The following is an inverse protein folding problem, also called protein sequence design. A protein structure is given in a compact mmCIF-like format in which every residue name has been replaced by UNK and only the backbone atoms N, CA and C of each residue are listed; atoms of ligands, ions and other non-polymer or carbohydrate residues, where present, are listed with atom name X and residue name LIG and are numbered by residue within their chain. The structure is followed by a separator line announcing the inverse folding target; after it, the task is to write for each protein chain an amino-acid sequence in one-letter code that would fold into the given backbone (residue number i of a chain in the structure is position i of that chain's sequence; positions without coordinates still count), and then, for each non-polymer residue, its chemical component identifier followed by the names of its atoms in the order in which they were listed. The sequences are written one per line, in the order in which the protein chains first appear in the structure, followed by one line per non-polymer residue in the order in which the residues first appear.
data_IF_366791762961
#
_entry.id   IF_366791762961
#
_cell.length_a   1.000
_cell.length_b   1.000
_cell.length_c   1.000
_cell.angle_alpha   90.00
_cell.angle_beta   90.00
_cell.angle_gamma   90.00
#
_symmetry.space_group_name_H-M   'P 1'
#
loop_
_entity.id
_entity.type
_entity.pdbx_description
1 polymer ?
#
# COMPACT_ATOMS: atom_id res chain seq x y z
N UNK A 1 23.26 10.09 -11.54
CA UNK A 1 22.66 10.07 -12.47
C UNK A 1 21.26 10.79 -12.52
N UNK A 2 21.47 11.67 -13.63
CA UNK A 2 20.11 12.83 -13.93
C UNK A 2 19.70 11.77 -14.45
N UNK A 3 17.60 11.59 -14.74
CA UNK A 3 16.45 11.21 -15.35
C UNK A 3 16.43 11.87 -17.18
N UNK A 4 17.09 11.06 -17.61
CA UNK A 4 16.73 12.18 -19.31
C UNK A 4 15.37 11.70 -19.82
N UNK A 5 15.38 13.21 -20.34
CA UNK A 5 13.48 13.58 -20.51
C UNK A 5 13.17 12.86 -22.21
N UNK A 6 14.68 12.98 -22.86
CA UNK A 6 14.57 12.52 -23.96
C UNK A 6 15.27 11.55 -24.81
N UNK A 7 15.03 10.88 -25.81
CA UNK A 7 15.02 9.61 -25.97
C UNK A 7 16.71 9.51 -26.90
N UNK A 8 17.33 8.65 -27.19
CA UNK A 8 18.91 8.66 -28.59
C UNK A 8 18.22 7.95 -29.72
N UNK A 9 18.90 8.16 -30.61
CA UNK A 9 18.77 7.50 -32.42
C UNK A 9 18.53 5.71 -31.14
N UNK A 10 19.95 5.69 -31.16
CA UNK A 10 19.43 3.87 -30.61
C UNK A 10 17.60 3.49 -30.23
N UNK A 11 17.59 4.54 -28.93
CA UNK A 11 16.42 4.16 -28.16
C UNK A 11 15.71 3.97 -29.34
N UNK A 12 15.19 4.94 -30.22
CA UNK A 12 14.64 5.13 -31.41
C UNK A 12 14.22 3.80 -31.89
N UNK A 13 15.34 2.89 -32.21
CA UNK A 13 15.13 1.81 -33.24
C UNK A 13 15.00 0.76 -32.31
N UNK A 14 15.54 0.49 -31.25
CA UNK A 14 14.60 -0.35 -29.93
C UNK A 14 13.29 -0.22 -29.88
N UNK A 15 13.17 0.83 -29.79
CA UNK A 15 11.52 0.86 -29.63
C UNK A 15 10.36 0.29 -30.54
N UNK A 16 10.91 -0.09 -31.71
CA UNK A 16 9.83 -0.50 -32.36
C UNK A 16 9.73 -2.01 -31.98
N UNK A 17 10.80 -2.82 -31.53
CA UNK A 17 10.79 -4.02 -30.78
C UNK A 17 9.67 -4.37 -29.06
N UNK A 18 9.76 -2.98 -28.69
CA UNK A 18 9.07 -3.46 -27.91
C UNK A 18 7.71 -3.84 -27.84
N UNK A 19 7.03 -4.67 -26.89
CA UNK A 19 5.47 -5.01 -26.77
C UNK A 19 4.45 -4.19 -26.37
N UNK A 20 3.56 -3.45 -27.33
CA UNK A 20 2.79 -2.81 -27.33
C UNK A 20 2.09 -2.28 -26.31
N UNK A 21 2.09 -3.44 -25.47
CA UNK A 21 1.00 -3.35 -24.14
C UNK A 21 1.74 -2.70 -23.21
N UNK A 22 2.70 -2.82 -22.91
CA UNK A 22 3.22 -2.66 -21.71
C UNK A 22 3.66 -1.12 -21.80
N UNK A 23 4.40 -1.04 -23.27
CA UNK A 23 4.69 0.73 -23.51
C UNK A 23 3.33 1.47 -23.29
N UNK A 24 2.35 1.38 -23.47
CA UNK A 24 1.10 1.96 -23.51
C UNK A 24 0.67 2.24 -22.23
N UNK A 25 0.94 1.10 -21.03
CA UNK A 25 0.27 1.63 -19.71
C UNK A 25 1.78 2.25 -19.48
N UNK A 26 2.72 2.24 -19.43
CA UNK A 26 4.19 3.65 -18.99
C UNK A 26 3.38 4.65 -19.33
N UNK A 27 3.67 4.22 -20.64
CA UNK A 27 2.80 6.03 -21.42
C UNK A 27 1.66 6.98 -20.66
N UNK A 28 0.61 6.36 -20.28
CA UNK A 28 -0.17 6.70 -20.22
C UNK A 28 0.13 7.11 -18.34
N UNK A 29 1.25 6.03 -17.43
CA UNK A 29 1.33 6.91 -16.58
C UNK A 29 2.17 7.52 -16.41
N UNK A 30 3.18 7.89 -17.39
CA UNK A 30 4.28 9.01 -17.60
C UNK A 30 3.45 10.53 -17.92
N UNK A 31 2.67 10.25 -18.45
CA UNK A 31 1.16 11.64 -18.78
C UNK A 31 0.29 11.41 -17.78
N UNK A 32 0.00 10.81 -16.47
CA UNK A 32 -1.20 10.80 -15.68
C UNK A 32 -0.61 11.50 -14.23
N UNK A 33 0.48 11.24 -14.39
CA UNK A 33 1.77 11.72 -13.04
C UNK A 33 2.43 12.80 -13.30
N UNK A 34 2.16 13.88 -12.67
CA UNK A 34 3.48 14.96 -12.47
C UNK A 34 4.73 14.60 -11.89
N UNK A 35 5.53 13.56 -12.57
CA UNK A 35 6.82 13.23 -11.77
C UNK A 35 7.78 14.39 -11.12
N UNK A 36 7.72 15.61 -11.28
CA UNK A 36 8.29 16.51 -11.02
C UNK A 36 8.25 16.97 -9.76
N UNK A 37 7.56 17.01 -9.12
CA UNK A 37 6.63 17.26 -8.15
C UNK A 37 7.09 16.20 -7.30
N UNK A 38 7.27 14.87 -7.44
CA UNK A 38 7.48 13.99 -7.27
C UNK A 38 8.75 13.67 -6.62
N UNK A 39 9.54 14.07 -7.63
CA UNK A 39 11.32 14.16 -7.65
C UNK A 39 11.54 15.37 -6.82
N UNK A 40 10.76 16.50 -6.46
CA UNK A 40 11.10 16.98 -5.35
C UNK A 40 11.06 17.02 -3.75
N UNK A 41 9.86 16.58 -3.60
CA UNK A 41 9.46 15.63 -2.42
C UNK A 41 11.03 14.58 -2.10
N UNK A 42 10.71 13.75 -2.95
CA UNK A 42 12.43 12.59 -2.51
C UNK A 42 13.13 13.56 -2.42
N UNK A 43 13.49 14.15 -3.03
CA UNK A 43 15.15 14.98 -2.92
C UNK A 43 15.19 15.97 -1.47
N UNK A 44 13.61 16.57 -0.88
CA UNK A 44 14.01 16.92 0.47
C UNK A 44 14.24 16.44 1.67
N UNK A 45 13.92 14.32 1.31
CA UNK A 45 13.93 13.97 2.28
C UNK A 45 14.81 12.45 1.92
N UNK A 46 15.32 12.31 0.36
CA UNK A 46 16.34 11.72 0.55
C UNK A 46 17.62 12.86 0.30
N UNK A 47 18.44 12.87 1.29
CA UNK A 47 19.98 13.29 0.85
C UNK A 47 20.82 12.46 -0.24
N UNK A 48 21.14 12.57 -1.11
CA UNK A 48 22.12 12.01 -2.18
C UNK A 48 23.45 12.17 -1.58
N UNK A 49 23.99 11.03 -1.44
CA UNK A 49 25.11 11.02 -0.36
C UNK A 49 26.36 11.73 -1.42
N UNK A 50 26.72 13.37 -1.09
CA UNK A 50 27.73 13.51 -1.53
C UNK A 50 29.47 12.80 -1.60
N UNK A 51 29.62 12.09 -1.88
CA UNK A 51 30.85 11.62 -2.15
C UNK A 51 31.49 12.58 -3.13
N UNK A 52 32.80 12.87 -2.92
CA UNK A 52 33.67 14.01 -3.53
C UNK A 52 34.35 12.87 -4.78
N UNK A 53 34.32 11.26 -4.37
CA UNK A 53 35.55 10.30 -4.45
C UNK A 53 34.01 9.45 -4.82
N UNK A 54 33.05 8.72 -5.88
CA UNK A 54 32.65 8.30 -5.94
C UNK A 54 31.77 8.15 -7.40
N UNK A 55 31.04 7.17 -7.74
CA UNK A 55 30.08 7.31 -8.91
C UNK A 55 28.76 7.84 -8.30
N UNK A 56 28.07 8.91 -9.13
CA UNK A 56 27.44 9.95 -8.37
C UNK A 56 26.17 9.68 -8.10
N UNK A 57 25.13 9.77 -7.08
CA UNK A 57 23.94 9.02 -6.30
C UNK A 57 22.84 9.59 -7.76
N UNK A 58 22.19 7.85 -7.52
CA UNK A 58 21.46 7.90 -8.52
C UNK A 58 20.10 8.97 -8.24
N UNK A 59 19.11 8.99 -8.93
CA UNK A 59 18.18 9.91 -9.05
C UNK A 59 16.98 9.31 -7.98
N UNK A 60 16.47 10.02 -7.21
CA UNK A 60 15.59 9.05 -6.17
C UNK A 60 14.39 8.82 -6.55
N UNK A 61 13.78 9.49 -7.62
CA UNK A 61 12.60 9.38 -8.28
C UNK A 61 12.98 7.72 -9.48
N UNK A 62 13.95 7.98 -9.85
CA UNK A 62 14.70 6.47 -10.55
C UNK A 62 14.37 5.46 -9.70
N UNK A 63 14.80 5.33 -8.68
CA UNK A 63 14.55 4.51 -7.28
C UNK A 63 13.25 4.34 -7.09
N UNK A 64 12.58 5.33 -7.07
CA UNK A 64 11.24 5.19 -6.60
C UNK A 64 10.25 4.19 -7.62
N UNK A 65 10.56 4.74 -9.34
CA UNK A 65 10.28 4.06 -10.75
C UNK A 65 10.64 2.72 -10.50
N UNK A 66 11.48 2.09 -10.16
CA UNK A 66 12.21 0.91 -10.12
C UNK A 66 11.52 0.38 -8.64
N UNK A 67 10.96 0.66 -7.46
CA UNK A 67 10.14 0.25 -6.32
C UNK A 67 8.65 0.15 -7.35
N UNK A 68 8.02 1.14 -7.65
CA UNK A 68 6.69 0.84 -8.78
C UNK A 68 6.82 -0.61 -9.67
N UNK A 69 7.96 -0.59 -10.21
CA UNK A 69 7.87 -1.59 -11.22
C UNK A 69 8.31 -3.17 -10.26
N UNK A 70 9.06 -3.16 -9.39
CA UNK A 70 9.11 -4.12 -8.64
C UNK A 70 7.59 -4.59 -7.72
N UNK A 71 7.17 -3.27 -7.66
CA UNK A 71 5.80 -3.88 -6.95
C UNK A 71 4.46 -4.62 -8.08
N UNK A 72 4.41 -3.70 -9.20
CA UNK A 72 3.46 -4.17 -9.95
C UNK A 72 3.99 -5.38 -10.91
N UNK A 73 5.09 -6.16 -11.00
CA UNK A 73 5.37 -7.62 -11.56
C UNK A 73 5.80 -8.93 -10.40
N UNK A 74 5.71 -7.97 -9.19
CA UNK A 74 5.84 -8.80 -8.15
C UNK A 74 8.09 -9.13 -8.01
N UNK A 75 8.29 -8.58 -8.51
CA UNK A 75 9.47 -9.06 -8.87
C UNK A 75 10.24 -8.91 -7.17
N UNK A 76 11.98 -9.56 -6.75
CA UNK A 76 12.59 -9.15 -5.68
C UNK A 76 13.47 -8.02 -6.11
N UNK A 77 14.78 -7.78 -5.50
CA UNK A 77 15.52 -6.49 -5.60
C UNK A 77 16.39 -6.92 -6.97
N UNK A 78 16.92 -8.18 -6.70
CA UNK A 78 18.09 -8.72 -7.84
C UNK A 78 17.00 -8.98 -9.50
N UNK A 79 15.73 -9.36 -9.25
CA UNK A 79 14.83 -9.73 -10.78
C UNK A 79 14.35 -8.09 -10.97
N UNK A 80 14.36 -7.05 -10.89
CA UNK A 80 14.11 -5.46 -10.70
C UNK A 80 15.38 -5.17 -11.49
N UNK A 81 16.42 -5.29 -11.13
CA UNK A 81 17.48 -4.56 -11.58
C UNK A 81 18.06 -5.66 -12.96
N UNK A 82 18.16 -6.93 -12.98
CA UNK A 82 18.28 -7.83 -13.91
C UNK A 82 17.23 -6.93 -15.09
N UNK A 83 16.06 -7.30 -14.84
CA UNK A 83 15.06 -6.55 -15.71
C UNK A 83 15.08 -5.07 -16.54
N UNK A 84 15.91 -4.40 -15.54
CA UNK A 84 15.98 -3.26 -15.87
C UNK A 84 17.21 -3.29 -16.94
N UNK A 85 18.14 -4.07 -16.41
CA UNK A 85 19.52 -3.76 -17.76
C UNK A 85 18.67 -4.31 -19.08
N UNK A 86 17.64 -6.08 -18.86
CA UNK A 86 17.36 -6.61 -20.41
C UNK A 86 16.02 -6.05 -21.24
N UNK A 87 15.17 -5.34 -19.86
CA UNK A 87 14.22 -4.47 -20.73
C UNK A 87 13.89 -3.30 -21.17
N UNK A 88 14.39 -2.62 -22.39
CA UNK A 88 14.11 -1.34 -22.65
C UNK A 88 13.03 -0.73 -22.11
N UNK A 89 11.86 -1.48 -22.75
CA UNK A 89 10.48 -0.65 -21.86
C UNK A 89 10.36 -0.42 -20.51
N UNK A 90 11.47 -1.60 -19.39
CA UNK A 90 11.68 -0.55 -17.77
C UNK A 90 12.85 0.25 -17.60
N UNK A 91 13.50 0.11 -18.46
CA UNK A 91 14.61 1.47 -18.72
C UNK A 91 14.17 2.95 -18.74
N UNK A 92 13.52 3.14 -19.63
CA UNK A 92 12.77 4.06 -20.25
C UNK A 92 11.54 4.74 -19.43
N UNK A 93 10.89 3.68 -18.31
CA UNK A 93 10.00 3.86 -17.43
C UNK A 93 10.73 4.87 -16.70
N UNK A 94 11.61 4.46 -16.39
CA UNK A 94 12.60 4.69 -15.00
C UNK A 94 13.56 5.77 -16.05
N UNK A 95 13.09 6.31 -16.59
CA UNK A 95 14.30 7.37 -17.41
C UNK A 95 15.57 7.22 -17.41
N UNK A 96 15.99 6.14 -17.42
CA UNK A 96 17.63 5.40 -18.18
C UNK A 96 17.61 5.10 -19.81
N UNK A 97 19.06 5.41 -20.09
CA UNK A 97 19.34 5.45 -21.62
C UNK A 97 19.96 3.78 -21.72
N UNK A 98 19.81 3.49 -23.03
CA UNK A 98 20.19 2.16 -23.03
C UNK A 98 21.93 2.05 -22.91
N UNK A 99 22.32 2.75 -22.55
CA UNK A 99 24.22 2.85 -22.08
C UNK A 99 24.16 2.46 -20.93
N UNK A 100 23.18 3.19 -20.16
CA UNK A 100 23.30 3.30 -18.56
C UNK A 100 23.09 1.77 -18.15
N UNK A 101 23.39 1.58 -16.89
CA UNK A 101 23.18 0.24 -15.94
C UNK A 101 23.05 0.39 -14.97
N UNK A 102 21.55 -0.27 -14.66
CA UNK A 102 20.74 -0.22 -13.71
C UNK A 102 21.65 -0.20 -12.19
N UNK A 103 20.61 0.53 -11.09
CA UNK A 103 21.04 0.46 -9.72
C UNK A 103 21.35 -0.88 -9.33
N UNK A 104 22.48 -1.55 -8.17
CA UNK A 104 22.43 -2.47 -7.65
C UNK A 104 21.20 -2.17 -6.90
N UNK A 105 20.51 -4.02 -6.67
CA UNK A 105 19.87 -4.15 -5.22
C UNK A 105 20.06 -3.78 -4.38
N UNK A 106 20.89 -3.17 -3.94
CA UNK A 106 21.30 -3.06 -2.76
C UNK A 106 21.20 -1.24 -2.36
N UNK A 107 21.28 -0.57 -3.33
CA UNK A 107 20.92 0.73 -3.88
C UNK A 107 19.76 0.73 -3.09
N UNK A 108 18.50 0.40 -3.78
CA UNK A 108 17.27 0.12 -4.02
C UNK A 108 16.68 -0.76 -2.62
N UNK A 109 17.51 -1.27 -2.19
CA UNK A 109 17.04 -1.81 -0.64
C UNK A 109 17.10 -0.82 0.46
N UNK A 110 18.79 -0.03 0.84
CA UNK A 110 18.96 1.35 1.46
C UNK A 110 17.63 2.14 0.59
N UNK A 111 17.38 3.05 0.06
CA UNK A 111 16.64 3.81 -0.52
C UNK A 111 15.28 3.52 0.17
N UNK A 112 14.55 2.55 -0.44
CA UNK A 112 13.42 2.22 1.51
C UNK A 112 13.35 2.52 2.22
N UNK A 113 14.85 2.16 2.93
CA UNK A 113 15.06 1.83 4.15
C UNK A 113 14.81 3.44 4.89
N UNK A 114 15.33 4.20 3.96
CA UNK A 114 15.91 5.73 4.46
C UNK A 114 14.22 6.64 3.97
N UNK A 115 13.46 5.95 2.97
CA UNK A 115 12.14 6.84 2.46
C UNK A 115 11.48 6.12 4.21
N UNK A 116 11.67 5.04 4.63
CA UNK A 116 10.71 4.52 5.51
C UNK A 116 10.51 5.03 6.53
N UNK A 117 11.83 5.53 7.10
CA UNK A 117 12.29 6.33 8.23
C UNK A 117 12.10 7.78 8.37
N UNK A 118 12.10 8.55 7.74
CA UNK A 118 11.22 9.61 7.23
C UNK A 118 9.73 9.72 6.60
N UNK A 119 8.96 8.50 6.41
CA UNK A 119 7.55 8.32 6.05
C UNK A 119 7.35 8.94 5.01
N UNK A 120 8.66 9.47 4.18
CA UNK A 120 8.33 9.60 2.58
C UNK A 120 7.20 9.09 2.32
N UNK A 121 7.17 7.67 1.77
CA UNK A 121 6.09 6.73 1.51
C UNK A 121 3.98 7.23 1.54
N UNK A 122 4.08 7.99 2.92
CA UNK A 122 2.90 8.18 2.96
C UNK A 122 3.01 9.73 2.37
N UNK A 123 3.51 10.86 2.28
CA UNK A 123 3.60 11.73 1.54
C UNK A 123 3.44 11.88 0.00
N UNK A 124 4.54 10.47 -0.74
CA UNK A 124 4.09 10.02 -1.82
C UNK A 124 2.44 9.77 -2.22
N UNK A 125 2.29 8.59 -1.56
CA UNK A 125 0.70 8.42 -1.39
C UNK A 125 -0.09 9.48 -1.29
N UNK A 126 -0.39 10.32 -0.94
CA UNK A 126 -0.69 11.82 -0.77
C UNK A 126 -0.87 12.19 -1.97
N UNK A 127 0.38 12.56 -2.32
CA UNK A 127 0.46 13.51 -3.49
C UNK A 127 -0.17 12.41 -5.04
N UNK A 128 0.10 11.57 -5.28
CA UNK A 128 -0.33 10.92 -5.98
C UNK A 128 -1.81 10.52 -6.23
N UNK A 129 -2.18 10.18 -4.73
CA UNK A 129 -3.86 10.60 -4.67
C UNK A 129 -4.54 12.02 -5.41
N UNK A 130 -3.91 13.18 -4.62
CA UNK A 130 -3.71 14.28 -5.09
C UNK A 130 -4.58 14.73 -6.59
N UNK A 131 -3.29 14.04 -7.26
CA UNK A 131 -2.81 14.58 -8.30
C UNK A 131 -4.19 13.55 -9.07
N UNK A 132 -4.81 12.65 -8.72
CA UNK A 132 -5.62 11.61 -9.64
C UNK A 132 -6.87 11.96 -9.04
N UNK A 133 -7.48 12.51 -7.69
CA UNK A 133 -8.08 13.24 -7.42
C UNK A 133 -8.59 14.64 -8.50
N UNK A 134 -7.63 15.74 -8.61
CA UNK A 134 -7.42 16.55 -9.61
C UNK A 134 -8.26 15.78 -11.38
N UNK A 135 -7.66 14.96 -11.74
CA UNK A 135 -8.15 14.53 -12.82
C UNK A 135 -9.76 13.47 -12.80
N UNK A 136 -10.65 13.73 -11.89
CA UNK A 136 -11.46 12.95 -11.16
C UNK A 136 -11.53 11.73 -11.64
N UNK A 137 -10.80 11.37 -11.29
CA UNK A 137 -10.15 9.49 -11.00
C UNK A 137 -10.63 9.10 -10.07
N UNK A 138 -10.32 9.43 -8.81
CA UNK A 138 -10.76 9.14 -7.68
C UNK A 138 -11.92 10.68 -7.29
N UNK A 139 -13.07 9.53 -6.76
CA UNK A 139 -14.50 10.56 -6.62
C UNK A 139 -15.18 10.00 -5.15
N UNK A 140 -15.23 10.92 -4.37
CA UNK A 140 -15.50 11.13 -3.25
C UNK A 140 -17.03 11.22 -2.66
N UNK A 141 -18.14 10.04 -3.32
CA UNK A 141 -19.11 9.89 -2.99
C UNK A 141 -19.70 9.08 -2.27
N UNK A 142 -18.54 8.52 -1.51
CA UNK A 142 -18.82 7.04 -0.84
C UNK A 142 -17.24 6.47 -0.61
N UNK A 143 -17.25 6.08 1.12
CA UNK A 143 -15.98 5.40 1.34
C UNK A 143 -16.22 3.98 1.41
N UNK A 144 -15.43 3.38 1.89
CA UNK A 144 -15.30 1.68 1.94
C UNK A 144 -14.09 1.35 3.06
N UNK A 145 -14.68 0.86 4.26
CA UNK A 145 -13.46 0.67 4.85
C UNK A 145 -13.58 -0.96 5.10
N UNK A 146 -12.54 -1.48 4.77
CA UNK A 146 -12.22 -2.85 5.11
C UNK A 146 -11.00 -3.48 5.10
N UNK A 147 -10.29 -4.65 6.14
CA UNK A 147 -9.59 -4.95 6.74
C UNK A 147 -8.98 -6.48 5.64
N UNK A 148 -7.20 -6.62 5.00
CA UNK A 148 -7.04 -8.14 4.86
C UNK A 148 -5.50 -8.15 5.73
N UNK A 149 -5.90 -9.63 5.90
CA UNK A 149 -4.58 -10.42 6.92
C UNK A 149 -3.63 -10.66 5.52
N UNK A 150 -2.39 -10.35 6.37
CA UNK A 150 -0.97 -10.24 5.78
C UNK A 150 -0.14 -11.36 6.53
N UNK A 151 -0.32 -12.57 5.87
CA UNK A 151 1.04 -13.64 6.44
C UNK A 151 1.93 -13.13 6.44
N UNK A 152 2.85 -13.24 7.55
CA UNK A 152 4.42 -13.03 7.12
C UNK A 152 4.94 -14.73 7.24
N UNK A 153 6.02 -15.02 6.35
CA UNK A 153 6.73 -16.34 6.39
C UNK A 153 7.52 -17.07 7.63
N UNK A 154 8.29 -15.29 8.40
CA UNK A 154 8.69 -15.09 8.93
C UNK A 154 8.11 -15.46 10.56
N UNK A 155 7.03 -16.52 11.01
CA UNK A 155 6.87 -17.00 12.12
C UNK A 155 7.71 -17.91 12.98
N UNK A 156 7.38 -17.77 14.33
CA UNK A 156 8.20 -18.37 15.53
C UNK A 156 7.98 -20.01 14.85
N UNK A 157 9.31 -20.73 14.82
CA UNK A 157 9.40 -22.74 14.86
C UNK A 157 9.82 -22.70 16.05
N UNK A 158 8.76 -23.69 16.64
CA UNK A 158 9.40 -24.28 17.56
C UNK A 158 8.81 -23.75 18.91
N UNK A 159 9.29 -24.76 20.44
CA UNK A 159 9.00 -23.82 21.88
C UNK A 159 9.48 -22.61 22.14
N UNK A 160 8.15 -21.58 22.22
CA UNK A 160 8.57 -20.20 22.80
C UNK A 160 10.03 -20.22 24.46
N UNK A 161 10.80 -19.72 24.34
CA UNK A 161 11.79 -19.87 25.68
C UNK A 161 11.31 -18.57 25.79
N UNK A 162 11.73 -18.64 27.28
CA UNK A 162 11.09 -17.07 28.10
C UNK A 162 12.33 -16.99 29.27
N UNK A 163 13.31 -16.07 28.91
CA UNK A 163 13.55 -15.61 30.09
C UNK A 163 13.44 -14.94 31.40
N UNK A 164 13.63 -16.34 32.27
CA UNK A 164 12.95 -15.22 33.76
C UNK A 164 14.38 -14.90 34.57
N UNK A 165 14.43 -13.44 34.63
CA UNK A 165 15.72 -12.94 35.40
C UNK A 165 15.64 -13.54 36.70
N UNK A 166 16.23 -13.29 37.34
CA UNK A 166 16.24 -14.33 38.91
C UNK A 166 15.96 -13.22 39.64
N UNK A 167 15.69 -13.43 41.11
CA UNK A 167 15.20 -13.34 42.18
C UNK A 167 15.35 -12.37 43.37
N UNK A 168 15.89 -11.37 42.52
CA UNK A 168 16.21 -10.18 43.43
C UNK A 168 16.15 -8.23 42.62
N UNK A 169 14.76 -8.34 42.56
CA UNK A 169 14.41 -6.76 42.69
C UNK A 169 13.02 -6.47 42.49
N UNK A 170 12.54 -5.77 42.90
CA UNK A 170 11.30 -5.21 43.94
C UNK A 170 10.44 -4.41 42.48
N UNK A 171 10.73 -4.94 41.21
CA UNK A 171 10.27 -4.36 39.91
C UNK A 171 9.37 -5.40 39.58
N UNK A 172 8.18 -5.66 39.20
CA UNK A 172 7.38 -6.31 37.69
C UNK A 172 7.97 -6.90 37.18
N UNK A 173 8.15 -8.21 37.01
CA UNK A 173 8.79 -9.46 36.08
C UNK A 173 7.82 -9.11 34.80
N UNK A 174 8.85 -8.38 34.18
CA UNK A 174 7.88 -8.40 32.57
C UNK A 174 9.04 -9.54 32.03
N UNK A 175 7.98 -10.90 31.78
CA UNK A 175 8.54 -11.83 30.90
C UNK A 175 8.58 -11.52 29.61
N UNK A 176 9.49 -11.37 28.84
CA UNK A 176 9.63 -11.12 27.43
C UNK A 176 10.24 -12.87 26.83
N UNK A 177 9.04 -12.97 25.87
CA UNK A 177 9.66 -14.04 24.84
C UNK A 177 10.54 -13.62 24.05
N UNK A 178 11.10 -14.54 24.15
CA UNK A 178 12.82 -14.29 23.39
C UNK A 178 12.16 -15.37 21.93
N UNK A 179 12.76 -14.68 20.40
CA UNK A 179 12.18 -15.54 19.37
C UNK A 179 13.99 -15.37 18.69
N UNK A 180 13.72 -16.20 17.97
CA UNK A 180 15.10 -16.24 17.22
C UNK A 180 15.12 -15.60 16.34
N UNK A 181 16.66 -14.93 15.33
CA UNK A 181 16.84 -13.45 14.51
C UNK A 181 16.09 -14.05 13.34
N UNK A 182 15.38 -15.05 13.17
CA UNK A 182 14.81 -15.25 12.06
C UNK A 182 13.36 -14.90 12.05
N UNK A 183 12.84 -14.46 13.22
CA UNK A 183 11.23 -14.62 12.90
C UNK A 183 10.73 -12.94 13.13
N UNK A 184 10.14 -13.09 13.03
CA UNK A 184 9.12 -11.28 12.76
C UNK A 184 8.59 -11.15 14.20
N UNK A 185 9.37 -10.03 14.94
CA UNK A 185 8.99 -10.02 16.09
C UNK A 185 7.53 -9.30 16.40
N UNK A 186 7.30 -8.58 15.30
CA UNK A 186 6.14 -7.36 15.07
C UNK A 186 4.87 -8.34 14.51
N UNK A 187 4.89 -9.45 14.04
CA UNK A 187 4.32 -10.34 13.97
C UNK A 187 3.41 -10.90 14.60
N UNK A 188 1.89 -10.60 15.07
CA UNK A 188 1.50 -11.28 16.07
C UNK A 188 0.73 -12.00 15.48
N UNK A 189 -0.08 -13.69 16.31
CA UNK A 189 -1.12 -14.58 16.32
C UNK A 189 -2.42 -14.23 15.90
N UNK A 190 -3.66 -14.89 14.83
CA UNK A 190 -4.61 -14.56 14.50
C UNK A 190 -5.60 -15.72 14.06
N UNK A 191 -6.77 -15.88 14.91
CA UNK A 191 -7.48 -17.19 14.56
C UNK A 191 -8.42 -16.30 13.54
N UNK A 192 -8.65 -16.80 12.08
CA UNK A 192 -9.65 -16.14 11.28
C UNK A 192 -10.34 -16.95 10.37
N UNK A 193 -11.63 -17.49 10.73
CA UNK A 193 -12.22 -18.62 9.90
C UNK A 193 -11.71 -20.26 10.40
N UNK A 194 -11.11 -20.39 11.62
CA UNK A 194 -10.53 -21.36 11.92
C UNK A 194 -9.51 -21.68 11.49
N UNK A 195 -8.49 -21.14 10.81
CA UNK A 195 -6.81 -21.06 10.50
C UNK A 195 -6.41 -19.84 11.62
N UNK A 196 -4.95 -20.19 11.95
CA UNK A 196 -4.19 -19.68 12.56
C UNK A 196 -3.12 -18.95 11.38
N UNK A 197 -3.08 -16.94 11.44
CA UNK A 197 -2.54 -16.72 10.84
C UNK A 197 -1.12 -15.79 11.57
N UNK A 198 -0.22 -15.51 11.05
CA UNK A 198 0.61 -14.89 11.70
C UNK A 198 1.56 -14.21 11.02
N UNK A 199 1.25 -12.70 11.57
CA UNK A 199 1.71 -11.42 10.66
C UNK A 199 0.60 -10.59 10.94
N UNK A 200 0.27 -9.53 9.84
CA UNK A 200 -0.59 -7.84 10.27
C UNK A 200 -1.47 -8.12 9.35
N UNK A 201 -2.33 -6.94 9.72
CA UNK A 201 -3.58 -6.30 9.17
C UNK A 201 -3.21 -5.11 8.47
N UNK A 202 -3.55 -4.97 7.06
CA UNK A 202 -3.51 -3.51 6.48
C UNK A 202 -5.13 -3.39 6.24
N UNK A 203 -5.66 -1.73 6.95
CA UNK A 203 -7.01 -1.43 6.68
C UNK A 203 -6.35 -0.91 5.77
N UNK A 204 -7.59 -0.79 4.36
CA UNK A 204 -7.80 0.21 3.13
C UNK A 204 -9.31 0.51 3.56
N UNK A 205 -8.60 2.33 3.20
CA UNK A 205 -10.20 3.28 2.80
C UNK A 205 -10.41 3.55 1.08
N UNK A 206 -11.06 2.73 1.00
CA UNK A 206 -11.18 2.75 -0.47
C UNK A 206 -12.51 3.85 -1.32
N UNK A 207 -12.25 4.77 -1.87
CA UNK A 207 -13.36 5.53 -2.75
C UNK A 207 -14.27 4.43 -3.14
N UNK A 208 -15.68 4.83 -3.84
CA UNK A 208 -16.44 3.66 -4.77
C UNK A 208 -16.38 2.67 -5.69
N UNK A 209 -15.03 3.27 -6.27
CA UNK A 209 -14.72 2.38 -7.28
C UNK A 209 -13.90 1.56 -7.01
N UNK A 210 -13.06 1.42 -5.79
CA UNK A 210 -12.09 0.81 -5.33
C UNK A 210 -11.18 1.14 -5.26
N UNK A 211 -10.32 2.33 -5.36
CA UNK A 211 -9.39 3.43 -5.59
C UNK A 211 -9.36 3.50 -4.18
N UNK A 212 -7.48 3.29 -3.42
CA UNK A 212 -7.38 3.48 -2.02
C UNK A 212 -6.49 4.71 -1.68
N UNK A 213 -7.67 5.30 -0.90
CA UNK A 213 -7.75 6.58 -0.12
C UNK A 213 -6.71 7.00 0.78
N UNK A 214 -6.72 5.49 2.05
CA UNK A 214 -6.17 5.64 3.33
C UNK A 214 -5.53 4.31 3.64
N UNK A 215 -4.52 3.77 4.06
CA UNK A 215 -3.66 3.15 4.30
C UNK A 215 -3.30 3.11 5.70
N UNK A 216 -3.84 1.97 6.28
CA UNK A 216 -2.98 1.41 7.58
C UNK A 216 -2.89 0.22 8.17
N UNK A 217 -1.87 -0.10 8.85
CA UNK A 217 -1.05 -1.20 9.24
C UNK A 217 -0.91 -1.46 10.59
N UNK A 218 -1.75 -2.72 11.06
CA UNK A 218 -1.71 -2.84 12.08
C UNK A 218 -1.18 -4.47 13.25
N UNK A 219 -1.14 -4.47 13.95
CA UNK A 219 -0.33 -6.02 14.35
C UNK A 219 -2.02 -6.77 13.67
N UNK A 220 -1.53 -8.36 13.66
CA UNK A 220 -2.90 -9.04 13.09
C UNK A 220 -3.83 -9.00 14.72
N UNK A 221 -3.40 -9.51 15.66
CA UNK A 221 -4.26 -9.06 16.99
C UNK A 221 -5.05 -7.83 17.11
N UNK A 222 -4.59 -7.02 16.63
CA UNK A 222 -5.34 -5.63 16.85
C UNK A 222 -6.68 -5.90 16.49
N UNK A 223 -7.67 -5.23 17.35
CA UNK A 223 -9.34 -5.41 16.82
C UNK A 223 -9.41 -4.03 15.81
N UNK A 224 -10.22 -4.88 14.92
CA UNK A 224 -10.75 -3.83 14.04
C UNK A 224 -11.98 -2.52 14.42
N UNK A 225 -12.40 -2.94 15.54
CA UNK A 225 -13.36 -2.17 16.03
C UNK A 225 -13.21 -0.67 16.67
N UNK A 226 -12.04 -0.89 17.05
CA UNK A 226 -11.32 0.07 18.00
C UNK A 226 -10.12 1.28 16.96
N UNK A 227 -9.67 0.62 15.65
CA UNK A 227 -8.51 1.54 14.93
C UNK A 227 -9.67 1.93 13.75
N UNK A 228 -11.16 2.51 13.54
CA UNK A 228 -11.82 3.32 12.97
C UNK A 228 -11.33 4.47 12.55
N UNK A 229 -11.10 4.83 13.97
CA UNK A 229 -10.53 6.51 13.84
C UNK A 229 -9.38 7.01 13.28
N UNK A 230 -8.36 5.80 13.99
CA UNK A 230 -6.89 5.87 13.07
C UNK A 230 -6.78 5.85 11.73
N UNK A 231 -8.02 4.80 11.21
CA UNK A 231 -7.76 4.69 9.84
C UNK A 231 -8.64 5.69 9.10
N UNK A 232 -9.39 6.72 9.53
CA UNK A 232 -9.79 7.47 9.27
C UNK A 232 -9.26 9.02 9.26
N UNK A 233 -8.20 8.49 10.23
CA UNK A 233 -6.93 10.01 10.06
C UNK A 233 -5.90 9.49 9.17
N UNK A 234 -5.73 8.11 8.74
CA UNK A 234 -4.62 8.01 7.48
C UNK A 234 -6.00 8.85 6.24
N UNK A 235 -7.05 9.25 6.15
CA UNK A 235 -7.16 9.73 5.44
C UNK A 235 -6.48 11.23 4.56
N UNK A 236 -5.79 11.72 3.96
CA UNK A 236 -5.34 12.76 3.74
C UNK A 236 -5.83 13.56 2.81
N UNK A 237 -7.45 13.21 2.42
CA UNK A 237 -7.55 14.09 1.64
C UNK A 237 -9.39 14.37 1.94
N UNK A 238 -9.86 15.60 2.04
CA UNK A 238 -10.87 16.07 2.40
C UNK A 238 -11.92 15.08 2.08
N UNK A 239 -12.68 14.85 3.14
CA UNK A 239 -14.21 13.98 2.67
C UNK A 239 -15.11 15.08 2.71
N UNK A 240 -16.22 14.75 1.88
CA UNK A 240 -17.42 16.18 2.04
C UNK A 240 -18.20 15.35 3.12
N UNK A 241 -19.20 16.43 3.53
CA UNK A 241 -19.91 16.21 4.53
C UNK A 241 -21.57 14.95 3.80
N UNK A 242 -21.99 14.60 4.62
CA UNK A 242 -22.73 13.62 4.58
C UNK A 242 -22.60 12.37 3.55
N UNK A 243 -21.14 11.84 3.08
CA UNK A 243 -21.15 10.84 2.36
C UNK A 243 -21.27 9.58 3.00
N UNK A 244 -22.01 7.87 2.45
CA UNK A 244 -21.67 7.02 2.90
C UNK A 244 -20.43 6.20 3.25
N UNK A 245 -20.13 5.97 4.83
CA UNK A 245 -19.03 4.94 5.17
C UNK A 245 -20.02 3.96 5.16
N UNK A 246 -19.16 3.04 4.59
CA UNK A 246 -19.53 1.53 4.26
C UNK A 246 -18.34 0.76 5.58
N UNK A 247 -18.57 -0.15 6.28
CA UNK A 247 -17.99 -1.38 6.43
C UNK A 247 -18.47 -2.46 6.85
N UNK A 248 -17.50 -3.84 7.41
CA UNK A 248 -18.14 -4.81 7.61
C UNK A 248 -18.75 -4.85 9.27
N UNK A 249 -19.60 -5.60 9.43
CA UNK A 249 -20.11 -5.80 10.80
C UNK A 249 -19.31 -5.73 12.02
N UNK A 250 -18.44 -5.93 11.89
CA UNK A 250 -16.81 -5.95 12.37
C UNK A 250 -17.07 -4.47 13.09
N UNK A 251 -17.30 -3.51 12.47
CA UNK A 251 -16.87 -2.07 12.61
C UNK A 251 -17.87 -1.74 13.61
N UNK A 252 -19.58 -2.20 13.96
CA UNK A 252 -20.17 -1.81 14.39
C UNK A 252 -20.21 -1.52 16.11
N UNK A 253 -20.03 -0.76 16.23
CA UNK A 253 -20.06 -0.25 17.68
C UNK A 253 -20.65 1.02 18.12
N UNK A 254 -21.16 1.14 19.30
CA UNK A 254 -21.69 2.78 19.89
C UNK A 254 -20.63 3.87 19.60
N UNK A 255 -19.19 3.50 20.01
CA UNK A 255 -18.33 4.45 20.07
C UNK A 255 -18.27 4.97 18.28
N UNK A 256 -18.02 3.88 17.65
CA UNK A 256 -18.05 4.31 15.80
C UNK A 256 -19.06 4.66 15.31
N UNK A 257 -20.41 4.79 15.76
CA UNK A 257 -21.54 5.79 15.45
C UNK A 257 -21.58 6.84 15.72
N UNK A 258 -20.94 7.37 17.10
CA UNK A 258 -20.73 8.37 17.47
C UNK A 258 -19.50 9.39 17.20
N UNK A 259 -18.31 8.60 16.57
CA UNK A 259 -17.72 9.11 15.88
C UNK A 259 -18.31 9.36 14.29
N UNK A 260 -18.69 8.73 13.66
CA UNK A 260 -19.65 9.10 12.58
C UNK A 260 -20.60 10.12 12.42
N UNK A 261 -21.06 10.47 13.17
CA UNK A 261 -22.52 11.50 13.64
C UNK A 261 -21.13 12.52 14.38
N UNK A 262 -20.12 12.73 14.53
CA UNK A 262 -19.32 13.71 14.46
C UNK A 262 -18.74 14.38 13.58
N UNK A 263 -18.34 13.24 12.85
CA UNK A 263 -17.45 13.82 11.39
C UNK A 263 -18.57 13.90 9.93
N UNK A 264 -19.92 13.70 10.69
CA UNK A 264 -20.97 14.27 9.71
C UNK A 264 -21.14 13.21 8.27
N UNK A 265 -20.63 12.47 8.34
CA UNK A 265 -20.48 10.38 7.62
C UNK A 265 -21.75 9.71 7.71
N UNK A 266 -22.51 9.14 7.18
CA UNK A 266 -23.69 8.44 6.98
C UNK A 266 -23.16 7.07 7.56
N UNK A 267 -23.98 7.08 8.01
CA UNK A 267 -23.19 4.88 9.15
C UNK A 267 -23.92 4.29 8.04
N UNK A 268 -23.38 3.61 7.16
CA UNK A 268 -23.51 2.51 6.38
C UNK A 268 -22.55 0.95 6.76
N UNK A 269 -22.48 0.86 8.31
CA UNK A 269 -21.89 0.00 8.77
C UNK A 269 -22.92 -1.39 8.68
N UNK A 270 -22.65 -2.48 8.32
CA UNK A 270 -23.32 -3.23 8.06
C UNK A 270 -24.03 -4.17 9.66
N UNK A 271 -25.41 -4.47 9.71
CA UNK A 271 -25.95 -4.89 11.24
C UNK A 271 -25.74 -5.83 11.53
N UNK A 272 -24.99 -6.43 12.96
CA UNK A 272 -25.38 -7.96 13.02
C UNK A 272 -26.18 -8.02 14.00
N UNK A 273 -26.42 -9.23 13.90
CA UNK A 273 -27.43 -10.16 14.92
C UNK A 273 -26.98 -10.29 16.45
N UNK A 274 -27.66 -10.19 17.63
CA UNK A 274 -27.31 -10.69 18.80
C UNK A 274 -28.32 -12.15 18.78
N UNK A 275 -27.65 -12.30 20.04
CA UNK A 275 -28.12 -13.55 21.15
C UNK A 275 -29.19 -13.30 21.05
N UNK A 276 -30.29 -14.23 20.86
CA UNK A 276 -31.49 -13.48 21.13
C UNK A 276 -32.91 -12.60 20.06
N UNK A 277 -31.77 -12.02 19.39
CA UNK A 277 -32.20 -10.65 18.53
C UNK A 277 -32.05 -10.88 17.09
N UNK A 278 -32.66 -11.45 15.91
CA UNK A 278 -32.49 -11.62 14.90
C UNK A 278 -32.62 -10.73 13.92
N UNK A 279 -31.63 -10.56 12.72
CA UNK A 279 -31.62 -8.78 12.07
C UNK A 279 -33.17 -9.03 11.31
N UNK A 280 -34.11 -7.64 11.53
CA UNK A 280 -35.54 -7.54 10.98
C UNK A 280 -35.06 -7.04 9.51
N UNK A 281 -36.47 -7.46 8.98
CA UNK A 281 -36.44 -7.69 7.44
C UNK A 281 -35.61 -6.35 6.88
N UNK A 282 -35.75 -5.05 7.43
CA UNK A 282 -35.18 -3.99 6.61
C UNK A 282 -33.60 -3.98 6.82
N UNK A 283 -33.29 -4.56 8.01
CA UNK A 283 -31.97 -4.49 8.46
C UNK A 283 -30.95 -5.50 7.31
N UNK A 284 -31.95 -6.73 7.11
CA UNK A 284 -31.51 -7.90 6.23
C UNK A 284 -31.42 -7.23 4.67
N UNK A 285 -32.73 -6.35 4.39
CA UNK A 285 -32.52 -5.37 2.93
C UNK A 285 -31.62 -4.41 2.90
N UNK A 286 -30.98 -3.96 4.40
CA UNK A 286 -29.48 -2.65 4.35
C UNK A 286 -28.74 -3.43 3.76
N UNK A 287 -28.58 -4.86 4.64
CA UNK A 287 -27.31 -5.72 4.61
C UNK A 287 -27.07 -5.92 2.95
N UNK A 288 -28.18 -6.16 2.59
CA UNK A 288 -28.20 -6.53 0.93
C UNK A 288 -27.51 -5.66 0.33
N UNK A 289 -28.02 -4.06 0.42
CA UNK A 289 -28.26 -3.19 -0.63
C UNK A 289 -26.51 -2.95 -0.33
N UNK A 290 -26.07 -2.99 0.64
CA UNK A 290 -24.87 -2.18 1.16
C UNK A 290 -23.68 -3.37 0.91
N UNK A 291 -24.02 -4.35 0.72
CA UNK A 291 -23.10 -5.52 0.28
C UNK A 291 -23.07 -5.47 -1.48
N UNK A 292 -23.64 -5.48 -1.93
CA UNK A 292 -23.97 -4.79 -3.44
C UNK A 292 -22.92 -4.07 -3.68
N UNK A 293 -22.18 -3.21 -2.79
CA UNK A 293 -21.36 -2.10 -3.04
C UNK A 293 -19.71 -2.48 -2.78
N UNK A 294 -20.23 -3.17 -1.49
CA UNK A 294 -18.76 -3.57 -0.64
C UNK A 294 -17.78 -4.83 -1.39
N UNK A 295 -18.45 -5.02 -2.46
CA UNK A 295 -17.59 -6.28 -3.14
C UNK A 295 -16.13 -5.47 -3.88
N UNK A 296 -16.19 -3.94 -4.13
CA UNK A 296 -15.28 -3.29 -4.78
C UNK A 296 -14.03 -3.02 -3.99
N UNK A 297 -14.11 -2.87 -2.49
CA UNK A 297 -12.98 -2.98 -1.72
C UNK A 297 -12.14 -4.34 -1.42
N UNK A 298 -12.95 -5.54 -2.07
CA UNK A 298 -12.39 -7.09 -1.61
C UNK A 298 -11.77 -7.47 -3.27
N UNK A 299 -12.59 -6.71 -4.60
CA UNK A 299 -11.72 -6.70 -5.48
C UNK A 299 -10.24 -5.81 -5.68
N UNK A 300 -10.31 -4.96 -4.57
CA UNK A 300 -9.14 -3.95 -4.64
C UNK A 300 -8.44 -4.91 -3.77
N UNK A 301 -8.13 -5.72 -2.46
CA UNK A 301 -7.24 -6.25 -2.20
C UNK A 301 -7.33 -7.69 -2.97
N UNK A 302 -8.05 -8.07 -3.76
CA UNK A 302 -8.12 -9.31 -4.49
C UNK A 302 -7.09 -8.87 -6.18
N UNK A 303 -7.01 -7.81 -6.28
CA UNK A 303 -6.40 -6.98 -7.43
C UNK A 303 -5.01 -6.90 -7.32
N UNK A 304 -4.90 -6.37 -5.91
CA UNK A 304 -3.21 -6.15 -5.35
C UNK A 304 -2.74 -7.82 -5.36
N UNK A 305 -3.59 -8.90 -4.62
CA UNK A 305 -2.83 -10.15 -4.78
C UNK A 305 -2.80 -11.21 -5.86
N UNK A 306 -3.80 -10.77 -6.81
CA UNK A 306 -3.69 -11.45 -8.62
C UNK A 306 -2.42 -10.52 -9.05
N UNK A 307 -2.47 -8.89 -8.95
CA UNK A 307 -1.99 -8.72 -10.33
C UNK A 307 -0.21 -8.60 -9.84
N UNK A 308 0.29 -7.95 -8.28
CA UNK A 308 1.26 -7.83 -7.92
C UNK A 308 1.63 -8.72 -7.26
N UNK A 309 1.12 -9.88 -6.93
CA UNK A 309 1.65 -11.36 -6.21
C UNK A 309 1.98 -10.64 -4.49
N UNK A 310 0.95 -9.31 -4.36
CA UNK A 310 0.64 -8.75 -3.08
C UNK A 310 -0.10 -9.74 -2.14
N UNK A 311 -0.05 -9.07 -0.76
CA UNK A 311 -0.88 -10.06 0.45
C UNK A 311 0.51 -11.05 1.40
N UNK A 312 1.69 -11.01 1.09
CA UNK A 312 2.57 -11.64 1.99
C UNK A 312 3.37 -10.50 2.41
N UNK A 313 3.85 -10.79 3.26
CA UNK A 313 4.85 -9.76 3.86
C UNK A 313 6.28 -10.22 3.37
N UNK A 314 7.06 -9.39 2.75
CA UNK A 314 8.26 -9.35 2.07
C UNK A 314 9.18 -8.40 3.29
N UNK A 315 9.29 -7.80 3.76
CA UNK A 315 10.06 -7.06 5.17
C UNK A 315 9.05 -7.35 6.17
N UNK A 316 10.43 -7.57 7.02
CA UNK A 316 10.43 -7.42 8.30
C UNK A 316 9.97 -6.64 9.28
N UNK A 317 9.29 -6.14 10.15
CA UNK A 317 8.71 -5.30 11.28
C UNK A 317 7.29 -4.65 10.52
N UNK A 318 6.95 -3.44 11.48
CA UNK A 318 5.36 -3.40 11.23
C UNK A 318 5.73 -1.57 10.05
N UNK A 319 6.82 -1.21 10.18
CA UNK A 319 6.85 0.16 9.38
C UNK A 319 7.07 -0.32 8.40
N UNK A 320 8.13 -1.24 8.23
CA UNK A 320 8.45 -1.46 6.75
C UNK A 320 7.06 -2.44 5.88
N UNK A 321 6.04 -2.98 6.46
CA UNK A 321 5.00 -3.56 5.95
C UNK A 321 4.02 -2.13 5.41
N UNK A 322 4.22 -1.12 6.67
CA UNK A 322 3.23 -0.10 6.24
C UNK A 322 3.76 0.66 4.74
N UNK A 323 5.26 0.90 4.68
CA UNK A 323 5.67 1.22 3.25
C UNK A 323 5.03 0.33 2.26
N UNK A 324 5.05 -1.09 2.50
CA UNK A 324 5.09 -2.10 1.38
C UNK A 324 3.33 -1.84 1.04
N UNK A 325 2.60 -1.45 2.09
CA UNK A 325 0.98 -2.00 1.81
C UNK A 325 0.46 -0.72 0.95
N UNK A 326 1.25 0.94 1.78
CA UNK A 326 1.59 1.86 0.66
C UNK A 326 1.83 1.51 -0.76
N UNK A 327 3.05 0.84 -0.83
CA UNK A 327 3.26 0.95 -2.37
C UNK A 327 2.24 0.00 -3.13
N UNK A 328 1.79 -1.12 -2.73
CA UNK A 328 0.83 -1.87 -3.17
C UNK A 328 -0.30 -1.10 -3.38
N UNK A 329 -0.55 -0.20 -2.47
CA UNK A 329 -1.81 0.74 -2.70
C UNK A 329 -1.54 2.13 -4.20
N UNK A 330 -0.17 2.45 -4.13
CA UNK A 330 -0.28 3.37 -5.16
C UNK A 330 -0.30 2.85 -6.53
N UNK A 331 0.44 1.69 -6.34
CA UNK A 331 0.55 0.87 -7.55
C UNK A 331 -0.93 0.25 -8.13
N UNK A 332 -1.60 -0.30 -7.41
CA UNK A 332 -3.10 -0.20 -7.25
C UNK A 332 -3.82 0.71 -7.90
N UNK A 333 -3.88 1.71 -7.43
CA UNK A 333 -4.32 3.28 -8.17
C UNK A 333 -4.10 3.56 -9.47
N UNK A 334 -2.50 3.38 -9.30
CA UNK A 334 -2.20 4.09 -11.13
C UNK A 334 -2.72 2.76 -12.05
N UNK A 335 -2.49 1.59 -11.50
CA UNK A 335 -3.07 0.56 -12.35
C UNK A 335 -4.21 0.54 -12.81
N UNK A 336 -5.23 1.36 -12.07
CA UNK A 336 -6.33 0.99 -12.29
C UNK A 336 -6.83 2.44 -12.87
N UNK A 337 -5.88 3.41 -12.93
CA UNK A 337 -6.14 4.73 -13.28
C UNK A 337 -6.83 4.81 -14.98
N UNK A 338 -6.00 4.48 -15.89
CA UNK A 338 -6.36 4.39 -17.37
C UNK A 338 -6.89 3.73 -17.63
N UNK A 339 -7.51 2.86 -17.02
CA UNK A 339 -9.20 2.30 -17.64
C UNK A 339 -10.06 2.66 -17.26
N UNK A 340 -10.36 3.73 -15.67
CA UNK A 340 -10.87 4.40 -15.24
C UNK A 340 -11.51 5.50 -16.46
N UNK A 341 -10.51 6.44 -16.68
CA UNK A 341 -10.72 7.22 -17.75
C UNK A 341 -10.68 7.04 -19.47
N UNK A 342 -10.24 5.45 -19.52
CA UNK A 342 -10.72 5.21 -20.33
C UNK A 342 -12.67 4.68 -21.09
N UNK A 343 -12.82 4.08 -19.39
CA UNK A 343 -14.33 4.19 -19.44
C UNK A 343 -15.09 5.51 -19.21
N UNK A 344 -14.64 6.42 -18.55
CA UNK A 344 -15.07 7.46 -18.57
C UNK A 344 -15.37 8.85 -19.68
N UNK A 345 -14.27 8.35 -20.42
CA UNK A 345 -14.43 9.24 -21.55
C UNK A 345 -14.94 8.58 -23.02
N UNK A 346 -15.94 7.39 -22.72
CA UNK A 346 -16.97 6.49 -23.22
C UNK A 346 -18.31 7.28 -23.41
N UNK A 347 -18.39 8.72 -23.91
CA UNK A 347 -19.61 9.68 -23.68
C UNK A 347 -19.51 10.19 -25.79
#
# INVERSE_FOLDING_TARGET
MKLQKQPTIADTICDLRSRKIKRTFFSQINTLIDWDNIEKLIDTDYSRGKSAVGKPSYSGLLLFKMCLLQSWYGLSDYEVEDRLNDSISFSYFCGMNIDEVAPDHSTLSRFRTALTKTKTFEKLFSIINAQLEAHNIIVKKGIIVDASVIDTPLRPKGKTNHEVTEDRSEEEIKVKKQYADSVDTDGTWLKKRGKYHFGFKKHHVTDNEGLVIGVLTTTASKNEIANLEDVLETVNIDLPKGIPLKADKGYQSKKNAGLLKKRNLKNHILRKAYKNKPLTRWERKFNKLIGKTRFKVERTFGGIKRWFNGGLARYRGIEKMHTQNLMEAMCYNLYRSPGIIASNCKI
#
